data_IF_324790617813
#
_entry.id   IF_324790617813
#
_cell.length_a   1.000
_cell.length_b   1.000
_cell.length_c   1.000
_cell.angle_alpha   90.00
_cell.angle_beta   90.00
_cell.angle_gamma   90.00
#
_symmetry.space_group_name_H-M   'P 1'
#
loop_
_entity.id
_entity.type
_entity.pdbx_description
1 polymer ?
#
# COMPACT_ATOMS: atom_id res chain seq x y z
N UNK A 1 10.09 1.33 -13.32
CA UNK A 1 9.29 0.45 -14.36
C UNK A 1 8.21 0.30 -13.88
N UNK A 2 7.31 0.02 -15.41
CA UNK A 2 5.43 0.24 -15.39
C UNK A 2 5.39 -0.87 -15.56
N UNK A 3 3.94 -1.92 -14.86
CA UNK A 3 3.19 -2.59 -15.05
C UNK A 3 2.33 -2.33 -15.20
N UNK A 4 1.07 -3.02 -16.04
CA UNK A 4 -0.46 -2.51 -16.45
C UNK A 4 -0.67 -3.62 -15.73
N UNK A 5 -1.80 -3.66 -15.08
CA UNK A 5 -2.78 -4.71 -14.03
C UNK A 5 -3.73 -4.88 -14.89
N UNK A 6 -4.94 -5.67 -14.90
CA UNK A 6 -5.63 -6.52 -15.62
C UNK A 6 -6.98 -5.04 -15.71
N UNK A 7 -6.71 -4.40 -15.03
CA UNK A 7 -7.81 -3.16 -14.66
C UNK A 7 -7.63 -2.26 -15.82
N UNK A 8 -6.23 -2.07 -16.06
CA UNK A 8 -5.88 -1.06 -16.88
C UNK A 8 -5.14 -0.16 -16.31
N UNK A 9 -5.19 -0.30 -14.95
CA UNK A 9 -4.20 1.16 -14.39
C UNK A 9 -2.39 0.69 -14.56
N UNK A 10 -1.68 1.49 -14.33
CA UNK A 10 -0.63 1.39 -14.46
C UNK A 10 0.03 1.89 -13.16
N UNK A 11 0.72 0.74 -12.56
CA UNK A 11 1.45 0.44 -11.32
C UNK A 11 3.55 0.65 -11.50
N UNK A 12 3.45 1.52 -11.05
CA UNK A 12 4.92 1.76 -10.96
C UNK A 12 5.67 0.88 -9.68
N UNK A 13 7.12 0.50 -10.27
CA UNK A 13 8.03 -0.03 -9.33
C UNK A 13 9.04 -0.24 -9.46
N UNK A 14 9.78 -0.74 -8.53
CA UNK A 14 11.48 -0.34 -9.17
C UNK A 14 12.36 -1.78 -8.57
N UNK A 15 12.79 -2.57 -9.17
CA UNK A 15 13.35 -3.78 -8.79
C UNK A 15 15.38 -4.04 -8.86
N UNK A 16 15.34 -4.43 -7.92
CA UNK A 16 16.98 -3.60 -7.50
C UNK A 16 17.89 -4.63 -6.90
N UNK A 17 18.65 -4.95 -6.88
CA UNK A 17 19.56 -6.31 -6.66
C UNK A 17 19.18 -7.52 -7.42
N UNK A 18 19.58 -8.66 -6.36
CA UNK A 18 19.48 -9.79 -7.02
C UNK A 18 19.61 -10.95 -5.51
N UNK A 19 18.87 -11.95 -5.72
CA UNK A 19 18.71 -13.16 -3.77
C UNK A 19 17.15 -13.27 -3.45
N UNK A 20 17.12 -13.41 -2.36
CA UNK A 20 15.89 -13.84 -1.82
C UNK A 20 15.28 -11.85 -2.06
N UNK A 21 13.91 -12.07 -2.05
CA UNK A 21 13.44 -10.98 -2.30
C UNK A 21 12.49 -10.21 -0.92
N UNK A 22 12.71 -8.94 -1.12
CA UNK A 22 11.93 -7.87 -0.29
C UNK A 22 11.08 -7.02 -0.84
N UNK A 23 9.57 -7.02 -0.36
CA UNK A 23 8.82 -6.16 -1.32
C UNK A 23 8.25 -4.86 -0.12
N UNK A 24 8.96 -3.77 -0.79
CA UNK A 24 8.38 -2.71 0.59
C UNK A 24 6.93 -2.11 -0.18
N UNK A 25 6.42 -1.47 0.68
CA UNK A 25 5.15 -1.06 1.33
C UNK A 25 4.78 0.34 1.49
N UNK A 26 4.61 1.17 1.30
CA UNK A 26 4.69 2.89 1.48
C UNK A 26 3.14 2.94 2.42
N UNK A 27 3.04 3.93 3.16
CA UNK A 27 1.81 4.58 3.91
C UNK A 27 1.17 5.20 2.95
N UNK A 28 0.23 6.05 3.03
CA UNK A 28 -0.68 6.98 2.35
C UNK A 28 0.10 8.34 2.21
N UNK A 29 -0.36 8.66 0.81
CA UNK A 29 -0.06 10.13 0.63
C UNK A 29 2.05 9.77 0.52
N UNK A 30 2.48 8.93 0.44
CA UNK A 30 4.23 8.30 0.01
C UNK A 30 4.22 7.93 -1.30
N UNK A 31 5.60 7.00 -1.20
CA UNK A 31 5.83 6.26 -2.20
C UNK A 31 6.81 5.10 -2.16
N UNK A 32 7.41 4.25 -3.00
CA UNK A 32 8.38 3.40 -2.54
C UNK A 32 9.58 4.54 -2.53
N UNK A 33 9.90 5.37 -2.57
CA UNK A 33 10.74 6.52 -2.26
C UNK A 33 11.11 6.51 -0.44
N UNK A 34 10.07 6.22 -0.08
CA UNK A 34 10.27 6.49 1.79
C UNK A 34 10.82 5.22 2.03
N UNK A 35 11.38 4.70 1.32
CA UNK A 35 12.81 3.29 1.54
C UNK A 35 13.43 3.61 1.20
N UNK A 36 13.90 5.08 0.61
CA UNK A 36 15.34 5.28 0.23
C UNK A 36 17.04 4.44 0.80
N UNK A 37 16.53 4.96 2.39
CA UNK A 37 17.62 4.12 2.89
C UNK A 37 17.86 2.67 3.15
N UNK A 38 16.94 1.95 2.85
CA UNK A 38 17.03 0.67 2.99
C UNK A 38 17.31 -0.44 1.27
N UNK A 39 17.65 1.42 0.37
CA UNK A 39 18.17 0.95 -0.73
C UNK A 39 19.49 0.09 -0.58
N UNK A 40 20.43 0.26 0.35
CA UNK A 40 21.83 -0.18 0.68
C UNK A 40 21.39 -1.75 0.62
N UNK A 41 20.35 -2.80 1.23
CA UNK A 41 20.25 -3.75 0.79
C UNK A 41 20.68 -4.54 -0.52
N UNK A 42 20.16 -3.77 -1.72
CA UNK A 42 20.50 -4.71 -2.95
C UNK A 42 21.56 -4.88 -2.95
N UNK A 43 22.64 -5.28 -2.63
CA UNK A 43 23.89 -6.11 -2.85
C UNK A 43 23.89 -7.15 -2.44
N UNK A 44 22.58 -7.69 -1.15
CA UNK A 44 22.51 -9.32 -0.91
C UNK A 44 20.61 -9.28 -1.06
N UNK A 45 20.06 -8.18 -1.38
CA UNK A 45 18.80 -9.38 -1.67
C UNK A 45 18.23 -8.40 -3.23
N UNK A 46 17.08 -8.93 -3.33
CA UNK A 46 16.28 -8.13 -4.51
C UNK A 46 14.99 -7.58 -3.54
N UNK A 47 15.30 -6.14 -4.02
CA UNK A 47 14.05 -5.08 -3.36
C UNK A 47 13.45 -4.44 -4.34
N UNK A 48 12.02 -5.23 -4.05
CA UNK A 48 10.99 -4.55 -4.90
C UNK A 48 10.15 -3.01 -4.10
N UNK A 49 10.24 -2.09 -4.54
CA UNK A 49 9.35 -1.07 -4.34
C UNK A 49 8.60 -1.04 -5.34
N UNK A 50 7.10 -1.09 -4.55
CA UNK A 50 5.73 -0.31 -5.00
C UNK A 50 5.24 0.79 -4.47
N UNK A 51 4.90 1.58 -5.88
CA UNK A 51 4.25 2.88 -5.53
C UNK A 51 2.77 2.05 -6.11
N UNK A 52 1.93 2.28 -4.86
CA UNK A 52 0.51 1.62 -4.69
C UNK A 52 -0.39 2.57 -6.05
N UNK A 53 -1.51 1.98 -6.83
CA UNK A 53 -2.44 2.75 -7.10
C UNK A 53 -2.26 4.10 -6.71
N UNK A 54 -2.73 4.75 -7.23
CA UNK A 54 -2.73 6.40 -7.15
C UNK A 54 -1.83 6.85 -6.07
N UNK A 55 -0.81 6.90 -6.28
CA UNK A 55 0.55 6.89 -5.23
C UNK A 55 1.81 7.20 -6.33
N UNK A 56 2.46 8.10 -5.64
CA UNK A 56 4.25 8.20 -6.62
C UNK A 56 3.74 8.36 -8.10
N UNK A 57 4.43 7.37 -8.82
CA UNK A 57 4.52 7.03 -10.27
C UNK A 57 3.38 6.50 -11.09
N UNK A 58 2.59 6.02 -10.23
CA UNK A 58 1.50 4.78 -10.75
C UNK A 58 -0.27 5.48 -10.98
N UNK A 59 -0.37 5.12 -11.74
CA UNK A 59 -1.45 6.05 -12.62
C UNK A 59 -2.90 6.45 -11.76
N UNK A 60 -2.95 7.90 -11.68
CA UNK A 60 -4.29 8.02 -10.98
C UNK A 60 -5.49 8.00 -11.53
N UNK A 61 -6.40 7.32 -11.33
CA UNK A 61 -7.97 7.18 -11.36
C UNK A 61 -8.79 7.48 -10.75
N UNK A 62 -10.27 8.21 -10.40
CA UNK A 62 -10.84 8.66 -9.69
C UNK A 62 -12.22 7.21 -9.27
N UNK A 63 -11.68 6.12 -9.23
CA UNK A 63 -12.17 4.91 -8.89
C UNK A 63 -12.18 4.61 -7.05
N UNK A 64 -13.14 4.10 -6.77
CA UNK A 64 -12.97 3.53 -5.16
C UNK A 64 -12.26 2.83 -5.07
N UNK A 65 -10.99 2.89 -4.37
CA UNK A 65 -10.00 1.84 -4.15
C UNK A 65 -10.23 1.31 -2.45
N UNK A 66 -9.79 -0.03 -2.58
CA UNK A 66 -9.72 -0.80 -1.41
C UNK A 66 -8.24 -1.62 -1.41
N UNK A 67 -7.87 -2.41 0.01
CA UNK A 67 -7.01 -2.74 0.25
C UNK A 67 -7.13 -4.40 -0.43
N UNK A 68 -8.28 -4.57 -0.43
CA UNK A 68 -8.18 -6.20 -1.19
C UNK A 68 -8.26 -6.00 -3.31
N UNK A 69 -8.29 -4.50 -3.73
CA UNK A 69 -7.75 -4.13 -4.39
C UNK A 69 -6.18 -4.35 -5.12
N UNK A 70 -5.50 -3.29 -4.27
CA UNK A 70 -4.04 -3.13 -3.59
C UNK A 70 -3.90 -4.22 -3.52
N UNK A 71 -4.02 -5.56 -3.03
CA UNK A 71 -3.77 -7.02 -2.87
C UNK A 71 -3.46 -7.73 -3.91
N UNK A 72 -4.66 -7.18 -4.95
CA UNK A 72 -4.70 -7.51 -6.10
C UNK A 72 -3.44 -7.51 -7.14
N UNK A 73 -3.59 -6.19 -7.58
CA UNK A 73 -2.29 -5.76 -8.57
C UNK A 73 -1.48 -6.12 -7.56
N UNK A 74 -1.11 -6.45 -6.19
CA UNK A 74 0.54 -6.49 -5.76
C UNK A 74 0.65 -8.15 -5.79
N UNK A 75 -0.38 -8.68 -6.12
CA UNK A 75 -0.13 -10.31 -6.59
C UNK A 75 0.07 -10.65 -8.29
N UNK A 76 -0.58 -9.49 -8.70
CA UNK A 76 -0.27 -9.33 -10.31
C UNK A 76 0.83 -9.10 -10.57
N UNK A 77 1.85 -7.99 -10.04
CA UNK A 77 3.44 -7.75 -9.77
C UNK A 77 3.97 -8.86 -9.81
N UNK A 78 3.86 -9.62 -8.46
CA UNK A 78 4.75 -10.69 -7.94
C UNK A 78 4.59 -11.75 -9.22
N UNK A 79 3.72 -11.93 -9.50
CA UNK A 79 3.38 -13.11 -10.70
C UNK A 79 4.60 -12.98 -12.05
N UNK A 80 4.16 -11.36 -12.07
CA UNK A 80 5.11 -11.03 -12.92
C UNK A 80 6.51 -10.68 -13.04
N UNK A 81 6.67 -11.01 -12.06
CA UNK A 81 8.11 -10.91 -11.76
C UNK A 81 8.63 -12.52 -11.34
N UNK A 82 7.83 -13.25 -11.14
CA UNK A 82 8.40 -14.57 -10.76
C UNK A 82 8.28 -14.84 -9.46
N UNK A 83 8.42 -14.08 -8.37
CA UNK A 83 8.48 -14.07 -6.97
C UNK A 83 7.35 -14.58 -6.35
N UNK A 84 7.42 -16.22 -5.86
CA UNK A 84 7.22 -17.24 -5.40
C UNK A 84 6.43 -16.84 -3.78
N UNK A 85 7.79 -16.17 -3.24
CA UNK A 85 7.68 -15.89 -1.80
C UNK A 85 8.66 -14.61 -1.36
N UNK A 86 8.55 -14.14 -0.78
CA UNK A 86 9.14 -12.71 -0.47
C UNK A 86 8.68 -12.16 2.08
N UNK A 87 9.58 -11.67 2.18
CA UNK A 87 9.54 -10.97 3.37
C UNK A 87 8.79 -9.58 3.08
N UNK A 88 7.90 -9.08 2.91
CA UNK A 88 7.35 -7.72 3.05
C UNK A 88 7.84 -6.56 4.15
N UNK A 89 8.20 -5.54 3.85
CA UNK A 89 7.81 -4.50 4.70
C UNK A 89 6.78 -3.53 4.45
N UNK A 90 5.97 -3.76 5.14
CA UNK A 90 4.81 -2.42 5.52
C UNK A 90 5.14 -1.06 6.08
N UNK A 91 4.91 -0.07 5.76
CA UNK A 91 4.66 1.03 6.43
C UNK A 91 2.84 1.72 6.50
N UNK A 92 2.10 1.90 7.62
CA UNK A 92 1.09 2.71 7.87
C UNK A 92 0.24 1.97 7.20
N UNK A 93 -0.52 2.41 6.10
CA UNK A 93 -1.56 1.62 5.00
C UNK A 93 -0.62 0.55 4.00
N UNK A 94 0.68 0.55 3.79
CA UNK A 94 1.84 -0.48 3.24
C UNK A 94 1.74 -1.41 4.13
N UNK A 95 1.51 -1.17 5.71
CA UNK A 95 1.48 -2.34 6.58
C UNK A 95 0.37 -3.04 6.62
N UNK A 96 -0.89 -2.50 6.42
CA UNK A 96 -2.26 -2.33 6.07
C UNK A 96 -2.34 -3.50 4.61
N UNK A 97 -1.74 -3.24 3.90
CA UNK A 97 -1.83 -3.84 2.59
C UNK A 97 -1.15 -5.58 2.79
N UNK A 98 -0.07 -5.28 3.23
CA UNK A 98 0.93 -6.30 3.74
C UNK A 98 -0.17 -7.32 4.61
N UNK A 99 -0.76 -6.84 5.59
CA UNK A 99 -1.75 -7.63 6.25
C UNK A 99 -3.04 -8.03 5.50
N UNK A 100 -3.32 -6.95 4.52
CA UNK A 100 -4.54 -8.02 3.61
C UNK A 100 -4.39 -8.98 2.55
N UNK A 101 -3.02 -8.73 1.97
CA UNK A 101 -2.23 -9.75 1.07
C UNK A 101 -1.89 -11.10 1.76
N UNK A 102 -1.23 -11.38 3.30
CA UNK A 102 -1.14 -12.01 3.85
C UNK A 102 -2.38 -12.88 4.04
N UNK A 103 -3.24 -11.93 4.35
CA UNK A 103 -4.75 -13.16 4.60
C UNK A 103 -5.18 -13.60 3.46
N UNK A 104 -4.96 -13.47 2.11
CA UNK A 104 -5.18 -14.11 0.89
C UNK A 104 -4.52 -14.79 0.39
N UNK A 105 -2.93 -14.26 0.29
CA UNK A 105 -2.17 -15.51 -0.23
C UNK A 105 -0.94 -15.87 0.64
N UNK A 106 -1.34 -16.45 1.60
CA UNK A 106 -0.50 -16.98 2.74
C UNK A 106 0.88 -17.76 2.52
N UNK A 107 0.65 -18.45 1.33
CA UNK A 107 2.07 -19.31 0.88
C UNK A 107 3.03 -18.11 0.12
N UNK A 108 2.67 -16.51 -0.27
CA UNK A 108 3.68 -15.66 -0.74
C UNK A 108 4.46 -15.64 0.39
N UNK A 109 3.81 -15.45 1.52
CA UNK A 109 4.37 -14.74 2.98
C UNK A 109 6.09 -15.71 3.37
N UNK A 110 7.07 -15.16 3.44
CA UNK A 110 8.69 -15.49 3.72
C UNK A 110 8.36 -14.97 5.46
N UNK A 111 7.73 -13.68 5.18
CA UNK A 111 7.70 -13.14 6.76
C UNK A 111 7.30 -11.54 7.16
N UNK A 112 6.55 -11.15 7.07
CA UNK A 112 6.13 -9.61 7.56
C UNK A 112 6.89 -8.71 8.85
N UNK A 113 7.37 -7.71 8.10
CA UNK A 113 7.51 -6.57 9.22
C UNK A 113 6.96 -5.19 8.94
N UNK A 114 6.00 -5.12 10.31
CA UNK A 114 4.88 -4.19 9.77
C UNK A 114 5.77 -3.06 10.62
N UNK A 115 5.15 -1.35 9.96
CA UNK A 115 5.54 -0.47 11.01
C UNK A 115 4.23 0.57 11.08
N UNK A 116 4.14 0.79 12.69
CA UNK A 116 2.48 1.59 12.31
C UNK A 116 1.53 1.16 11.55
N UNK A 117 1.08 -0.01 11.37
CA UNK A 117 0.18 -0.99 10.71
C UNK A 117 -1.42 -0.99 11.58
N UNK A 118 -2.47 -0.82 11.38
CA UNK A 118 -3.60 -0.74 12.40
C UNK A 118 -4.46 -1.43 10.91
N UNK A 119 -5.44 -2.66 11.95
CA UNK A 119 -6.27 -3.30 11.29
C UNK A 119 -7.60 -2.22 11.53
N UNK A 120 -8.02 -1.65 12.12
CA UNK A 120 -9.16 -1.14 12.52
C UNK A 120 -8.70 0.65 12.57
N UNK A 121 -9.89 1.63 12.37
CA UNK A 121 -9.77 2.92 12.84
C UNK A 121 -9.21 3.06 14.41
N UNK A 122 -10.17 2.62 14.94
CA UNK A 122 -10.03 2.52 16.37
C UNK A 122 -8.93 2.01 16.70
N UNK A 123 -7.49 1.18 16.20
CA UNK A 123 -6.59 1.03 16.63
C UNK A 123 -5.25 2.18 16.84
N UNK A 124 -6.00 3.28 16.10
CA UNK A 124 -5.22 4.61 16.23
C UNK A 124 -5.98 5.14 17.37
N UNK A 125 -4.26 5.97 18.30
CA UNK A 125 -4.95 7.04 19.18
C UNK A 125 -5.88 8.09 18.81
N UNK A 126 -6.67 8.97 19.52
CA UNK A 126 -7.23 9.73 20.00
C UNK A 126 -6.97 10.51 18.97
N UNK A 127 -5.37 11.41 19.15
CA UNK A 127 -4.71 12.33 18.54
C UNK A 127 -4.56 11.93 17.15
N UNK A 128 -4.24 10.72 16.76
CA UNK A 128 -3.81 10.31 15.24
C UNK A 128 -5.21 10.39 14.59
N UNK A 129 -6.40 9.96 15.19
CA UNK A 129 -7.89 9.73 14.22
C UNK A 129 -8.17 11.00 14.50
N UNK A 130 -7.98 11.87 15.02
CA UNK A 130 -8.09 13.64 14.78
C UNK A 130 -7.35 14.14 13.61
N UNK A 131 -6.07 14.01 13.97
CA UNK A 131 -5.17 14.41 13.03
C UNK A 131 -5.76 14.14 11.21
N UNK A 132 -6.04 12.08 11.30
CA UNK A 132 -6.43 11.90 10.10
C UNK A 132 -7.41 12.75 9.55
N UNK A 133 -8.15 12.67 10.53
CA UNK A 133 -9.90 13.35 10.32
C UNK A 133 -9.70 14.81 9.52
N UNK A 134 -8.64 15.72 10.72
CA UNK A 134 -8.47 16.78 9.69
C UNK A 134 -8.45 16.93 8.43
N UNK A 135 -6.81 16.13 8.19
CA UNK A 135 -6.30 15.70 6.82
C UNK A 135 -7.30 15.93 5.79
N UNK A 136 -8.07 14.69 6.16
CA UNK A 136 -9.52 13.95 5.29
C UNK A 136 -10.07 15.53 4.77
N UNK A 137 -10.61 16.75 5.94
CA UNK A 137 -11.46 16.90 5.50
C UNK A 137 -11.05 18.58 4.94
N UNK A 138 -9.64 18.88 4.82
CA UNK A 138 -8.75 19.59 4.28
C UNK A 138 -8.65 19.03 2.79
N UNK A 139 -8.18 18.17 2.68
CA UNK A 139 -8.36 17.13 1.34
C UNK A 139 -9.67 17.63 -0.16
N UNK A 140 -10.85 16.94 1.32
CA UNK A 140 -12.22 16.93 0.21
C UNK A 140 -12.48 18.38 0.46
N UNK A 141 -12.00 19.51 0.79
CA UNK A 141 -12.44 20.53 0.54
C UNK A 141 -11.79 21.34 -0.26
N UNK A 142 -10.53 21.13 -0.54
CA UNK A 142 -9.87 21.20 -2.10
C UNK A 142 -10.05 20.49 -3.42
N UNK A 143 -10.83 19.97 -3.26
CA UNK A 143 -11.02 18.29 -4.04
C UNK A 143 -11.55 18.95 -5.48
N UNK A 144 -12.22 20.33 -5.10
CA UNK A 144 -12.88 20.62 -6.38
C UNK A 144 -11.61 21.78 -7.15
N UNK A 145 -10.86 21.99 -6.80
CA UNK A 145 -10.03 22.93 -6.91
C UNK A 145 -8.80 21.71 -7.76
N UNK A 146 -8.75 20.20 -7.63
CA UNK A 146 -7.59 19.41 -8.06
C UNK A 146 -8.03 18.34 -8.11
N UNK A 147 -8.00 17.37 -9.09
CA UNK A 147 -8.05 15.93 -9.28
C UNK A 147 -7.05 15.28 -8.12
N UNK A 148 -6.34 15.78 -7.97
CA UNK A 148 -5.16 15.52 -7.04
C UNK A 148 -5.78 15.34 -5.60
N UNK A 149 -5.87 16.36 -5.06
CA UNK A 149 -6.60 16.42 -3.80
C UNK A 149 -8.41 15.49 -3.58
N UNK A 150 -8.69 15.56 -4.92
CA UNK A 150 -9.58 14.50 -4.52
C UNK A 150 -9.21 12.87 -4.15
N UNK A 151 -8.05 12.45 -5.53
CA UNK A 151 -8.26 11.47 -4.81
C UNK A 151 -6.91 11.65 -3.65
N UNK A 152 -6.23 11.99 -2.59
CA UNK A 152 -5.61 11.89 -1.88
C UNK A 152 -6.30 12.09 -0.58
N UNK A 153 -7.77 12.84 -1.03
CA UNK A 153 -8.87 12.91 0.05
C UNK A 153 -9.97 11.08 0.15
N UNK A 154 -9.67 10.65 -1.01
CA UNK A 154 -10.17 9.43 -1.20
C UNK A 154 -9.54 8.39 -0.59
N UNK A 155 -8.44 8.52 -0.83
CA UNK A 155 -7.17 7.44 0.07
C UNK A 155 -6.79 7.97 1.47
N UNK A 156 -7.38 8.98 1.72
CA UNK A 156 -7.25 9.06 3.51
C UNK A 156 -8.57 8.65 3.85
N UNK A 157 -9.68 8.50 3.25
CA UNK A 157 -10.97 8.27 3.24
C UNK A 157 -11.10 6.46 3.81
N UNK A 158 -9.86 5.90 3.12
CA UNK A 158 -9.65 4.50 3.47
C UNK A 158 -9.31 4.16 5.08
N UNK A 159 -8.86 5.08 5.39
CA UNK A 159 -8.56 5.21 7.09
C UNK A 159 -9.44 5.37 8.06
N UNK A 160 -10.49 6.18 7.56
CA UNK A 160 -11.94 6.50 8.32
C UNK A 160 -12.69 5.35 8.24
N UNK A 161 -12.73 4.36 7.23
CA UNK A 161 -13.85 3.82 7.45
C UNK A 161 -12.88 2.37 7.81
N UNK A 162 -13.44 1.05 8.53
CA UNK A 162 -13.06 -0.12 9.24
C UNK A 162 -12.90 -0.63 7.80
N UNK A 163 -11.81 -1.27 8.28
CA UNK A 163 -11.22 -2.46 7.21
C UNK A 163 -12.20 -3.53 7.06
N UNK A 164 -12.48 -4.02 5.74
CA UNK A 164 -13.44 -5.16 5.79
C UNK A 164 -12.99 -6.32 6.66
N UNK A 165 -11.76 -6.70 6.96
CA UNK A 165 -11.67 -7.44 8.08
C UNK A 165 -12.30 -7.89 9.21
N UNK A 166 -13.01 -6.48 9.57
CA UNK A 166 -13.56 -6.20 10.78
C UNK A 166 -15.23 -6.93 11.48
N UNK A 167 -15.81 -7.56 10.12
CA UNK A 167 -16.94 -8.10 10.42
C UNK A 167 -17.50 -9.72 10.12
N UNK A 168 -16.20 -10.38 9.83
CA UNK A 168 -16.74 -12.04 9.70
C UNK A 168 -15.84 -13.03 10.32
N UNK A 169 -14.70 -12.44 10.83
CA UNK A 169 -13.41 -13.71 11.18
C UNK A 169 -13.09 -13.44 12.70
N UNK A 170 -13.80 -12.89 13.62
CA UNK A 170 -13.45 -12.85 15.52
C UNK A 170 -14.76 -13.50 15.63
N UNK A 171 -16.00 -14.32 15.26
CA UNK A 171 -16.50 -15.18 16.18
C UNK A 171 -15.60 -16.95 15.22
#
# INVERSE_FOLDING_TARGET
>A
MEFKVKDGQIIYYRDLGKGFPIVFLHGNNLSGNYFGKQGILYRDYRLIFIDSRNHGRSSRQSVKMTFEQMAADLEEILQYLNIKKALFVGHSDGANLAMVYASRYPDRIAGLLLNAGNMTFNGLTRRSRFAVYIQYLCLKALSPFSSKMDIMAQVTGLMLHDLPLDRERLH
#
